data_IF_231395591867
#
_entry.id   IF_231395591867
#
_cell.length_a   1.000
_cell.length_b   1.000
_cell.length_c   1.000
_cell.angle_alpha   90.00
_cell.angle_beta   90.00
_cell.angle_gamma   90.00
#
_symmetry.space_group_name_H-M   'P 1'
#
loop_
_entity.id
_entity.type
_entity.pdbx_description
1 polymer ?
#
# COMPACT_ATOMS: atom_id res chain seq x y z
N UNK A 1 -5.53 20.00 -7.40
CA UNK A 1 -6.02 18.66 -6.87
C UNK A 1 -4.43 17.39 -6.00
N UNK A 2 -3.82 18.51 -6.14
CA UNK A 2 -2.75 17.67 -5.60
C UNK A 2 -2.50 17.25 -3.62
N UNK A 3 -3.36 18.30 -3.11
CA UNK A 3 -2.96 17.93 -1.82
C UNK A 3 -4.20 16.68 -1.66
N UNK A 4 -5.33 17.13 -2.03
CA UNK A 4 -5.95 15.40 -2.37
C UNK A 4 -5.11 14.24 -2.08
N UNK A 5 -4.54 14.50 -3.60
CA UNK A 5 -3.67 13.09 -3.85
C UNK A 5 -2.48 12.81 -3.07
N UNK A 6 -2.01 13.74 -2.02
CA UNK A 6 -1.07 13.49 -1.32
C UNK A 6 -1.76 12.97 0.27
N UNK A 7 -3.03 13.31 0.68
CA UNK A 7 -3.46 13.01 1.60
C UNK A 7 -4.03 11.56 1.30
N UNK A 8 -4.48 10.68 0.09
CA UNK A 8 -4.77 9.50 -0.18
C UNK A 8 -3.09 8.95 -0.07
N UNK A 9 -2.34 9.47 -0.54
CA UNK A 9 -0.53 8.53 -0.65
C UNK A 9 -0.41 8.52 0.49
N UNK A 10 -0.56 9.10 1.98
CA UNK A 10 -0.51 9.09 2.45
C UNK A 10 -1.42 7.68 3.50
N UNK A 11 -2.51 8.11 3.44
CA UNK A 11 -3.43 6.62 3.89
C UNK A 11 -2.91 6.03 3.43
N UNK A 12 -2.50 5.80 1.81
CA UNK A 12 -2.04 4.25 1.52
C UNK A 12 -0.46 4.12 2.11
N UNK A 13 0.55 4.93 2.37
CA UNK A 13 1.38 4.15 3.11
C UNK A 13 1.06 3.71 4.54
N UNK A 14 0.03 4.40 5.28
CA UNK A 14 -0.19 3.98 6.55
C UNK A 14 -0.84 2.58 6.86
N UNK A 15 -1.79 2.62 5.70
CA UNK A 15 -2.55 1.15 5.37
C UNK A 15 -2.13 0.47 5.56
N UNK A 16 -0.81 0.37 4.30
CA UNK A 16 0.50 -1.17 4.27
C UNK A 16 1.53 -0.68 5.51
N UNK A 17 1.81 -0.20 6.41
CA UNK A 17 2.12 -0.14 7.65
C UNK A 17 1.24 -0.61 8.17
N UNK A 18 0.24 -0.74 8.63
CA UNK A 18 -0.87 -1.77 9.38
C UNK A 18 -0.83 -2.91 8.93
N UNK A 19 -0.70 -3.19 7.19
CA UNK A 19 -0.58 -4.84 6.61
C UNK A 19 1.30 -5.36 6.69
N UNK A 20 2.14 -4.26 7.00
CA UNK A 20 3.39 -5.32 7.32
C UNK A 20 3.33 -5.43 8.63
N UNK A 21 2.53 -4.60 10.21
CA UNK A 21 2.44 -5.37 11.15
C UNK A 21 1.84 -6.38 11.35
N UNK A 22 0.69 -6.60 10.75
CA UNK A 22 0.07 -7.84 10.16
C UNK A 22 0.63 -9.03 10.01
N UNK A 23 1.50 -9.08 8.72
CA UNK A 23 2.12 -9.95 7.80
C UNK A 23 3.47 -10.42 8.71
N UNK A 24 4.03 -9.21 9.38
CA UNK A 24 5.54 -9.26 9.90
C UNK A 24 5.40 -9.91 11.33
N UNK A 25 4.28 -9.70 12.24
CA UNK A 25 4.37 -9.77 13.61
C UNK A 25 3.25 -10.48 14.09
N UNK A 26 1.72 -10.37 13.36
CA UNK A 26 0.98 -10.86 13.66
C UNK A 26 0.12 -12.00 12.60
N UNK A 27 1.08 -12.66 12.01
CA UNK A 27 0.63 -13.50 11.32
C UNK A 27 -0.18 -14.52 11.58
N UNK A 28 0.21 -15.37 12.53
CA UNK A 28 -0.92 -16.30 13.19
C UNK A 28 -1.54 -16.32 14.02
N UNK A 29 -1.94 -14.63 14.48
CA UNK A 29 -2.88 -14.38 15.01
C UNK A 29 -4.33 -15.02 14.62
N UNK A 30 -5.42 -15.07 15.53
CA UNK A 30 -6.64 -15.44 14.81
C UNK A 30 -7.57 -14.47 14.09
N UNK A 31 -7.27 -13.05 13.92
CA UNK A 31 -7.91 -11.74 13.35
C UNK A 31 -6.92 -11.64 12.60
N UNK A 32 -5.68 -11.39 12.23
CA UNK A 32 -4.81 -11.88 10.85
C UNK A 32 -5.20 -12.80 10.13
N UNK A 33 -5.19 -14.38 10.71
CA UNK A 33 -5.31 -15.43 9.28
C UNK A 33 -7.31 -14.96 8.93
N UNK A 34 -7.75 -14.36 9.69
CA UNK A 34 -8.97 -14.43 9.09
C UNK A 34 -9.25 -13.45 7.85
N UNK A 35 -8.49 -12.34 8.49
CA UNK A 35 -8.38 -10.85 7.73
C UNK A 35 -7.92 -11.52 5.87
N UNK A 36 -6.42 -12.47 5.86
CA UNK A 36 -6.18 -12.92 4.88
C UNK A 36 -6.38 -14.45 4.30
N UNK A 37 -7.90 -14.54 4.86
CA UNK A 37 -8.68 -15.70 4.39
C UNK A 37 -7.90 -17.11 4.93
N UNK A 38 -6.83 -17.04 6.07
CA UNK A 38 -6.21 -18.31 6.38
C UNK A 38 -7.32 -19.14 7.05
N UNK A 39 -7.47 -20.48 6.99
CA UNK A 39 -7.78 -21.06 7.36
C UNK A 39 -7.98 -22.23 8.87
N UNK A 40 -6.64 -22.90 8.53
CA UNK A 40 -5.57 -23.46 9.73
C UNK A 40 -4.84 -22.40 10.17
N UNK A 41 -4.11 -23.15 11.20
CA UNK A 41 -2.98 -22.59 12.10
C UNK A 41 -1.41 -22.86 10.94
N UNK A 42 -1.57 -24.35 10.61
CA UNK A 42 -0.79 -25.23 9.96
C UNK A 42 -0.31 -24.47 8.37
N UNK A 43 -1.22 -23.94 7.91
CA UNK A 43 -0.99 -22.83 6.98
C UNK A 43 -0.22 -21.61 7.27
N UNK A 44 -0.78 -21.02 7.84
CA UNK A 44 -0.12 -19.81 9.07
C UNK A 44 0.92 -19.83 9.09
N UNK A 45 1.66 -20.91 10.13
CA UNK A 45 2.66 -21.38 10.23
C UNK A 45 3.47 -21.82 8.78
N UNK A 46 2.91 -22.71 8.05
CA UNK A 46 3.90 -22.76 6.42
C UNK A 46 4.52 -21.46 5.88
N UNK A 47 3.17 -20.60 6.05
CA UNK A 47 3.41 -19.17 5.21
C UNK A 47 4.43 -17.59 5.76
N UNK A 48 4.52 -18.39 6.99
CA UNK A 48 4.87 -17.07 7.97
C UNK A 48 5.99 -16.97 7.53
N UNK A 49 7.40 -17.58 7.03
CA UNK A 49 8.79 -16.66 6.35
C UNK A 49 8.10 -15.57 5.33
N UNK A 50 6.64 -16.47 4.45
CA UNK A 50 6.75 -15.27 3.18
C UNK A 50 6.33 -13.94 3.25
N UNK A 51 5.08 -14.59 4.33
CA UNK A 51 4.49 -13.10 5.06
C UNK A 51 5.03 -12.13 5.46
N UNK A 52 6.67 -12.77 6.20
CA UNK A 52 7.29 -11.45 6.86
C UNK A 52 8.23 -11.11 5.81
N UNK A 53 8.56 -11.61 5.19
CA UNK A 53 9.19 -11.42 3.23
C UNK A 53 7.78 -10.09 2.94
N UNK A 54 7.09 -10.68 2.30
CA UNK A 54 6.05 -9.43 2.24
C UNK A 54 5.47 -8.11 2.97
N UNK A 55 5.45 -8.37 4.27
CA UNK A 55 5.03 -7.39 4.82
C UNK A 55 6.21 -6.63 4.77
N UNK A 56 7.83 -6.61 4.45
CA UNK A 56 8.64 -5.88 4.59
C UNK A 56 8.63 -5.04 3.02
N UNK A 57 8.37 -5.99 2.18
CA UNK A 57 7.97 -5.15 0.59
C UNK A 57 7.06 -3.94 0.61
N UNK A 58 6.02 -3.99 1.72
CA UNK A 58 4.79 -3.25 2.02
C UNK A 58 4.79 -2.46 2.34
N UNK A 59 5.73 -2.03 3.59
CA UNK A 59 6.46 -1.25 4.54
C UNK A 59 7.21 -0.41 3.81
N UNK A 60 7.99 -1.12 2.93
CA UNK A 60 8.90 0.07 1.96
C UNK A 60 8.32 1.01 0.73
N UNK A 61 7.30 -0.02 0.42
CA UNK A 61 6.11 1.13 -0.24
C UNK A 61 5.54 1.91 0.46
N UNK A 62 4.79 1.96 1.46
CA UNK A 62 4.73 2.60 2.52
C UNK A 62 5.26 3.66 3.02
N UNK A 63 6.58 3.59 3.10
CA UNK A 63 7.65 4.74 3.99
C UNK A 63 8.03 5.44 2.08
N UNK A 64 8.07 5.14 1.03
CA UNK A 64 8.16 5.60 -0.31
C UNK A 64 7.60 6.70 -0.71
N UNK A 65 5.97 5.96 -0.77
CA UNK A 65 4.79 6.92 -0.92
C UNK A 65 4.76 7.96 0.01
N UNK A 66 4.73 7.78 1.39
CA UNK A 66 4.47 8.69 2.75
C UNK A 66 5.82 10.02 2.37
N UNK A 67 6.61 9.35 2.23
CA UNK A 67 8.12 10.34 2.02
C UNK A 67 7.64 11.03 0.74
N UNK A 68 7.61 10.45 -0.22
CA UNK A 68 6.88 11.34 -1.36
C UNK A 68 5.69 12.68 -1.06
N UNK A 69 5.21 12.07 -0.75
CA UNK A 69 3.69 13.29 -0.31
C UNK A 69 4.52 13.98 0.65
N UNK A 70 5.25 13.88 1.77
CA UNK A 70 5.76 14.55 2.83
C UNK A 70 6.10 15.73 1.52
N UNK A 71 7.37 15.33 0.85
CA UNK A 71 8.46 16.41 0.12
C UNK A 71 7.52 16.68 -0.74
N UNK A 72 6.23 16.62 -1.40
CA UNK A 72 5.64 17.15 -2.41
C UNK A 72 4.78 18.44 -1.53
N UNK A 73 4.38 18.00 -0.58
CA UNK A 73 3.56 19.03 0.62
C UNK A 73 4.71 19.74 1.01
N UNK A 74 5.36 19.50 1.81
CA UNK A 74 6.58 20.56 2.31
C UNK A 74 7.77 21.21 1.70
N UNK A 75 8.18 20.12 0.90
CA UNK A 75 9.73 20.46 0.51
C UNK A 75 10.13 21.64 -0.94
N UNK A 76 11.03 21.90 -0.67
CA UNK A 76 11.17 23.48 -1.91
C UNK A 76 10.29 22.73 -3.38
N UNK A 77 10.28 23.63 -3.70
CA UNK A 77 10.18 23.61 -5.17
C UNK A 77 10.85 23.26 -6.23
N UNK A 78 12.17 23.40 -5.87
CA UNK A 78 13.28 22.31 -6.72
C UNK A 78 13.29 20.53 -6.43
N UNK A 79 12.21 20.41 -5.62
CA UNK A 79 12.03 19.11 -5.00
C UNK A 79 10.61 18.11 -5.67
N UNK A 80 10.25 18.99 -5.43
CA UNK A 80 9.03 18.52 -6.13
C UNK A 80 8.68 17.65 -6.62
N UNK A 81 9.29 17.63 -7.95
CA UNK A 81 9.55 16.55 -8.74
C UNK A 81 9.73 15.06 -8.16
N UNK A 82 10.80 14.82 -7.44
CA UNK A 82 11.56 13.88 -6.75
C UNK A 82 9.96 13.67 -5.70
N UNK A 83 9.40 14.24 -4.98
CA UNK A 83 8.48 13.62 -4.12
C UNK A 83 7.13 13.31 -4.69
N UNK A 84 6.97 14.18 -5.79
CA UNK A 84 5.89 13.07 -7.29
C UNK A 84 6.00 11.50 -7.05
N UNK A 85 7.33 11.75 -8.01
CA UNK A 85 7.98 10.28 -8.70
C UNK A 85 7.74 9.88 -7.33
N UNK A 86 8.52 9.64 -6.40
CA UNK A 86 8.43 8.60 -5.00
C UNK A 86 6.78 8.66 -5.01
N UNK A 87 5.89 9.26 -4.63
CA UNK A 87 5.05 9.06 -4.54
C UNK A 87 4.25 8.52 -5.29
N UNK A 88 4.17 8.59 -6.94
CA UNK A 88 3.81 8.40 -7.68
C UNK A 88 4.19 6.33 -8.05
N UNK A 89 5.49 6.42 -7.87
CA UNK A 89 6.15 5.03 -7.72
C UNK A 89 5.24 4.27 -7.10
N UNK A 90 5.19 4.74 -5.57
CA UNK A 90 4.51 3.62 -4.92
C UNK A 90 3.58 3.31 -5.05
N UNK A 91 2.77 4.36 -5.12
CA UNK A 91 0.80 4.02 -5.24
C UNK A 91 1.07 3.43 -6.34
N UNK A 92 1.82 3.68 -7.60
CA UNK A 92 1.47 2.61 -8.73
C UNK A 92 1.82 1.25 -8.59
N UNK A 93 2.97 0.92 -7.85
CA UNK A 93 3.05 -0.42 -7.17
C UNK A 93 1.91 -1.33 -6.72
N UNK A 94 1.42 -0.32 -5.28
CA UNK A 94 0.40 -0.72 -4.34
C UNK A 94 -0.89 -1.07 -5.34
N UNK A 95 -1.03 -0.18 -6.32
CA UNK A 95 -2.13 -0.48 -6.83
C UNK A 95 -1.94 -1.71 -8.09
N UNK A 96 -1.20 -1.60 -8.77
CA UNK A 96 -0.64 -2.93 -9.83
C UNK A 96 -0.75 -4.43 -9.03
N UNK A 97 -0.35 -3.94 -7.59
CA UNK A 97 0.05 -5.22 -6.97
C UNK A 97 -1.26 -5.76 -6.58
N UNK A 98 -2.47 -4.92 -6.10
CA UNK A 98 -3.73 -5.19 -5.54
C UNK A 98 -4.54 -5.87 -6.66
N UNK A 99 -3.76 -5.46 -7.46
CA UNK A 99 -4.70 -6.04 -9.17
C UNK A 99 -4.36 -7.20 -9.70
N UNK A 100 -2.91 -7.56 -9.43
CA UNK A 100 -2.55 -9.13 -9.68
C UNK A 100 -3.53 -9.99 -8.43
N UNK A 101 -3.49 -9.43 -7.14
CA UNK A 101 -3.85 -10.41 -5.89
C UNK A 101 -5.86 -10.19 -5.82
N UNK A 102 -6.16 -9.43 -6.60
CA UNK A 102 -7.58 -9.71 -7.38
C UNK A 102 -8.07 -10.24 -8.20
N UNK A 103 -6.96 -10.44 -9.39
CA UNK A 103 -7.20 -11.39 -9.93
C UNK A 103 -6.58 -13.14 -10.12
N UNK A 104 -5.24 -12.82 -9.08
CA UNK A 104 -5.07 -14.61 -8.72
C UNK A 104 -5.66 -15.09 -7.40
N UNK A 105 -6.38 -14.28 -6.34
CA UNK A 105 -6.66 -15.19 -5.32
C UNK A 105 -8.18 -14.50 -5.10
N UNK A 106 -9.33 -15.36 -6.04
CA UNK A 106 -10.69 -14.68 -5.14
C UNK A 106 -11.34 -14.76 -3.77
N UNK A 107 -10.32 -15.60 -3.18
CA UNK A 107 -10.84 -15.59 -1.61
C UNK A 107 -10.29 -14.22 -0.83
N UNK A 108 -8.84 -13.09 -1.81
CA UNK A 108 -8.63 -12.58 -0.81
C UNK A 108 -9.11 -10.72 -1.78
N UNK A 109 -10.11 -11.23 -2.63
CA UNK A 109 -10.51 -9.97 -3.18
C UNK A 109 -10.56 -8.75 -2.68
N UNK A 110 -11.83 -8.97 -1.52
CA UNK A 110 -11.97 -7.67 -0.07
C UNK A 110 -10.61 -7.20 0.07
N UNK A 111 -9.59 -8.20 0.39
CA UNK A 111 -8.02 -7.24 0.78
C UNK A 111 -7.75 -7.34 -0.21
N UNK A 112 -7.60 -7.38 -1.45
CA UNK A 112 -7.52 -6.54 -2.36
C UNK A 112 -8.02 -5.04 -2.79
N UNK A 113 -9.10 -5.03 -2.60
CA UNK A 113 -10.19 -3.63 -3.03
C UNK A 113 -9.40 -2.53 -1.86
N UNK A 114 -9.13 -3.41 -0.64
CA UNK A 114 -9.16 -2.27 0.50
C UNK A 114 -7.30 -1.81 0.04
N UNK A 115 -6.57 -2.37 -0.26
CA UNK A 115 -4.98 -2.33 -0.82
C UNK A 115 -5.17 -1.48 -1.91
N UNK A 116 -5.83 -1.89 -3.40
CA UNK A 116 -6.42 -1.02 -4.19
C UNK A 116 -6.89 0.67 -3.99
N UNK A 117 -8.14 0.59 -3.29
CA UNK A 117 -8.21 2.32 -3.30
C UNK A 117 -8.03 3.22 -3.28
N UNK A 118 -7.17 3.06 -1.46
CA UNK A 118 -6.42 4.32 -1.34
C UNK A 118 -5.32 4.82 -2.71
N UNK A 119 -4.56 3.81 -3.19
CA UNK A 119 -3.35 4.33 -4.05
C UNK A 119 -3.89 4.97 -4.98
N UNK A 120 -4.97 3.76 -5.66
CA UNK A 120 -5.63 4.59 -6.83
C UNK A 120 -6.35 6.23 -7.00
N UNK A 121 -6.92 5.90 -5.64
CA UNK A 121 -7.59 7.39 -5.65
C UNK A 121 -5.85 8.64 -5.23
N UNK A 122 -5.23 8.38 -5.21
CA UNK A 122 -4.29 8.89 -5.23
C UNK A 122 -3.84 9.57 -6.56
N UNK A 123 -3.84 8.11 -7.29
CA UNK A 123 -3.28 8.19 -8.77
C UNK A 123 -4.19 9.16 -9.40
N UNK A 124 -5.73 9.31 -9.57
CA UNK A 124 -6.57 10.16 -9.72
C UNK A 124 -6.25 11.37 -9.87
N UNK A 125 -6.19 11.67 -8.73
CA UNK A 125 -6.11 13.14 -7.71
C UNK A 125 -4.76 13.90 -8.27
N UNK A 126 -3.83 12.85 -8.14
CA UNK A 126 -2.67 13.47 -9.14
C UNK A 126 -2.59 13.58 -10.58
N UNK A 127 -3.19 12.86 -11.57
CA UNK A 127 -3.36 12.85 -12.93
C UNK A 127 -4.25 14.32 -13.15
N UNK A 128 -5.23 14.29 -12.30
CA UNK A 128 -5.92 15.60 -12.44
C UNK A 128 -5.59 16.64 -12.37
N UNK A 129 -4.37 17.05 -11.04
CA UNK A 129 -3.51 17.81 -10.59
C UNK A 129 -2.88 17.98 -11.98
N UNK A 130 -2.29 17.29 -12.66
CA UNK A 130 -1.50 17.21 -13.69
C UNK A 130 -1.86 18.20 -14.98
N UNK A 131 -3.33 17.74 -15.57
CA UNK A 131 -3.76 17.63 -16.66
C UNK A 131 -4.95 18.73 -16.39
N UNK A 132 -5.28 19.30 -15.47
CA UNK A 132 -6.28 20.29 -15.16
C UNK A 132 -5.29 21.22 -14.03
#
# INVERSE_FOLDING_TARGET
MLIASCVFAVLAGLLHVLIFVLESFRWTEPSTMKTFSITSIEEAEATKEMAYNQGFYNLFFGIMTAAGALITLFGQQTQQTVGITLMAAGTVSMALAALVLFTGSPDKCTAAVKQFTLPALSLIFLIIAVLL
#
